data_IF_009260480012
#
_entry.id   IF_009260480012
#
_cell.length_a   1.000
_cell.length_b   1.000
_cell.length_c   1.000
_cell.angle_alpha   90.00
_cell.angle_beta   90.00
_cell.angle_gamma   90.00
#
_symmetry.space_group_name_H-M   'P 1'
#
loop_
_entity.id
_entity.type
_entity.pdbx_description
1 polymer ?
#
# COMPACT_ATOMS: atom_id res chain seq x y z
N UNK A 1 0.51 8.02 28.24
CA UNK A 1 2.10 7.69 27.64
C UNK A 1 2.63 8.40 26.39
N UNK A 2 3.69 8.43 26.22
CA UNK A 2 4.28 9.45 25.16
C UNK A 2 4.34 8.03 24.00
N UNK A 3 4.93 8.87 22.68
CA UNK A 3 4.38 8.17 21.22
C UNK A 3 5.13 6.89 21.38
N UNK A 4 6.24 6.84 21.69
CA UNK A 4 7.24 5.42 21.49
C UNK A 4 6.39 4.57 22.18
N UNK A 5 6.23 5.15 23.80
CA UNK A 5 5.60 4.30 24.64
C UNK A 5 4.11 3.29 23.78
N UNK A 6 3.02 4.41 23.02
CA UNK A 6 2.44 3.70 22.38
C UNK A 6 2.55 2.79 21.39
N UNK A 7 3.95 3.40 20.76
CA UNK A 7 3.90 2.19 19.18
C UNK A 7 4.38 1.12 20.13
N UNK A 8 5.57 1.25 20.89
CA UNK A 8 5.52 -0.42 21.48
C UNK A 8 4.28 -0.71 22.58
N UNK A 9 3.33 -0.12 23.18
CA UNK A 9 1.83 -1.09 23.36
C UNK A 9 1.84 -1.77 22.03
N UNK A 10 1.12 -0.83 20.70
CA UNK A 10 0.97 -1.59 19.41
C UNK A 10 1.16 -2.94 19.36
N UNK A 11 3.16 -2.26 19.40
CA UNK A 11 3.52 -3.62 19.01
C UNK A 11 3.75 -5.03 19.72
N UNK A 12 3.22 -4.67 20.68
CA UNK A 12 3.21 -5.50 21.88
C UNK A 12 1.81 -6.70 22.00
N UNK A 13 1.07 -6.21 21.00
CA UNK A 13 0.39 -7.04 20.74
C UNK A 13 0.11 -8.32 19.39
N UNK A 14 1.31 -7.92 18.74
CA UNK A 14 1.63 -8.89 17.76
C UNK A 14 1.75 -10.44 17.66
N UNK A 15 2.07 -10.63 19.34
CA UNK A 15 2.12 -11.98 19.82
C UNK A 15 0.94 -12.43 19.65
N UNK A 16 -0.71 -12.09 19.31
CA UNK A 16 -1.34 -12.89 19.17
C UNK A 16 -1.81 -12.92 17.96
N UNK A 17 -0.37 -12.59 16.94
CA UNK A 17 -0.77 -12.91 15.34
C UNK A 17 -1.84 -12.61 15.03
N UNK A 18 -1.99 -13.13 13.17
CA UNK A 18 -2.99 -12.83 12.54
C UNK A 18 -4.34 -13.29 12.98
N UNK A 19 -5.45 -12.89 13.45
CA UNK A 19 -6.56 -13.89 13.53
C UNK A 19 -7.91 -12.81 12.46
N UNK A 20 -8.23 -13.71 11.88
CA UNK A 20 -9.35 -13.40 11.00
C UNK A 20 -10.57 -12.96 11.70
N UNK A 21 -12.02 -12.36 11.55
CA UNK A 21 -13.17 -12.01 12.43
C UNK A 21 -13.15 -10.44 12.85
N UNK A 22 -14.35 -10.46 13.03
CA UNK A 22 -14.55 -8.97 13.22
C UNK A 22 -14.86 -9.07 14.77
N UNK A 23 -15.49 -9.69 15.75
CA UNK A 23 -16.18 -9.78 17.05
C UNK A 23 -14.94 -8.73 17.58
N UNK A 24 -13.90 -8.89 17.98
CA UNK A 24 -12.53 -8.59 18.76
C UNK A 24 -13.25 -6.89 18.37
N UNK A 25 -12.65 -6.60 17.43
CA UNK A 25 -12.29 -5.25 16.95
C UNK A 25 -13.73 -4.65 16.72
N UNK A 26 -14.85 -5.48 16.90
CA UNK A 26 -16.38 -4.80 16.97
C UNK A 26 -16.90 -4.84 18.32
N UNK A 27 -16.09 -5.39 19.23
CA UNK A 27 -16.50 -5.22 21.08
C UNK A 27 -14.94 -4.10 21.37
N UNK A 28 -13.65 -3.80 20.93
CA UNK A 28 -13.10 -2.39 20.90
C UNK A 28 -14.02 -1.50 20.78
N UNK A 29 -14.54 -1.44 19.27
CA UNK A 29 -15.06 -0.19 19.02
C UNK A 29 -16.06 -0.10 20.10
N UNK A 30 -16.97 -0.60 20.43
CA UNK A 30 -18.36 -0.12 20.91
C UNK A 30 -17.14 -0.12 22.51
N UNK A 31 -16.07 -0.40 23.21
CA UNK A 31 -16.01 0.33 24.18
C UNK A 31 -15.08 1.12 23.91
N UNK A 32 -14.72 1.83 22.97
CA UNK A 32 -14.78 3.23 22.49
C UNK A 32 -15.67 4.56 21.86
N UNK A 33 -17.39 3.68 22.10
CA UNK A 33 -17.97 4.32 21.75
C UNK A 33 -18.60 4.53 19.89
N UNK A 34 -17.71 3.44 19.67
CA UNK A 34 -18.29 3.42 18.60
C UNK A 34 -17.97 4.24 17.03
N UNK A 35 -16.58 4.87 17.20
CA UNK A 35 -15.89 5.73 16.89
C UNK A 35 -15.83 5.63 15.32
N UNK A 36 -15.91 4.52 14.31
CA UNK A 36 -16.14 4.33 13.02
C UNK A 36 -17.76 4.92 12.52
N UNK A 37 -18.74 4.86 13.71
CA UNK A 37 -19.90 5.26 12.89
C UNK A 37 -19.95 6.77 12.46
N UNK A 38 -20.79 6.92 11.60
CA UNK A 38 -21.38 7.96 11.25
C UNK A 38 -19.56 8.84 10.01
N UNK A 39 -18.71 8.31 9.98
CA UNK A 39 -17.65 8.40 8.62
C UNK A 39 -18.29 8.48 7.76
N UNK A 40 -18.11 8.66 6.56
CA UNK A 40 -18.25 8.69 5.69
C UNK A 40 -16.70 8.11 4.67
N UNK A 41 -16.85 6.71 4.27
CA UNK A 41 -15.43 6.35 3.96
C UNK A 41 -15.39 5.36 2.66
N UNK A 42 -14.11 5.62 2.56
CA UNK A 42 -13.84 5.19 0.87
C UNK A 42 -13.25 3.79 1.41
N UNK A 43 -13.37 2.74 0.95
CA UNK A 43 -12.91 1.31 1.43
C UNK A 43 -12.33 0.86 0.58
N UNK A 44 -11.03 0.61 0.05
CA UNK A 44 -10.22 0.27 -0.52
C UNK A 44 -9.59 -0.96 -0.15
N UNK A 45 -9.73 -2.41 -1.14
CA UNK A 45 -9.08 -3.41 -1.29
C UNK A 45 -8.53 -3.66 -2.66
N UNK A 46 -7.41 -5.06 -2.15
CA UNK A 46 -7.19 -5.81 -3.85
C UNK A 46 -5.67 -6.30 -3.34
N UNK A 47 -4.76 -6.58 -4.50
CA UNK A 47 -3.69 -7.42 -4.28
C UNK A 47 -2.82 -6.34 -4.49
N UNK A 48 -2.53 -5.61 -5.27
CA UNK A 48 -1.62 -4.71 -5.64
C UNK A 48 -2.42 -2.95 -5.79
N UNK A 49 -1.95 -1.92 -5.58
CA UNK A 49 -2.39 -0.39 -6.14
C UNK A 49 -3.18 -0.13 -4.88
N UNK A 50 -3.50 -0.96 -3.75
CA UNK A 50 -4.61 -0.26 -2.48
C UNK A 50 -4.15 0.98 -2.20
N UNK A 51 -2.34 1.25 -1.34
CA UNK A 51 -2.44 2.39 -0.95
C UNK A 51 -1.79 3.26 -2.12
N UNK A 52 -1.59 3.23 -3.04
CA UNK A 52 -1.58 3.91 -4.64
C UNK A 52 -2.58 4.70 -4.34
N UNK A 53 -4.25 4.56 -4.69
CA UNK A 53 -5.16 4.34 -4.24
C UNK A 53 -5.62 4.97 -3.98
N UNK A 54 -5.51 4.47 -2.35
CA UNK A 54 -6.46 5.39 -1.10
C UNK A 54 -4.97 6.59 -1.31
N UNK A 55 -4.06 6.90 -1.30
CA UNK A 55 -3.37 8.35 -1.92
C UNK A 55 -3.94 9.20 -2.70
N UNK A 56 -4.07 8.28 -3.93
CA UNK A 56 -4.39 9.56 -4.98
C UNK A 56 -6.17 9.92 -4.10
N UNK A 57 -6.95 9.48 -3.68
CA UNK A 57 -8.49 9.43 -3.69
C UNK A 57 -8.61 10.93 -2.32
N UNK A 58 -7.36 10.13 -1.55
CA UNK A 58 -7.32 11.22 -0.03
C UNK A 58 -6.72 13.06 -0.34
N UNK A 59 -5.48 12.94 -1.52
CA UNK A 59 -5.16 14.28 -2.14
C UNK A 59 -5.86 14.93 -2.80
N UNK A 60 -6.58 13.70 -4.06
CA UNK A 60 -7.73 14.65 -4.61
C UNK A 60 -8.92 14.79 -3.13
N UNK A 61 -9.57 14.38 -2.55
CA UNK A 61 -10.38 15.45 -1.74
C UNK A 61 -9.96 16.27 -0.74
N UNK A 62 -8.53 16.39 -0.44
CA UNK A 62 -7.73 17.24 0.26
C UNK A 62 -8.15 18.76 -0.90
N UNK A 63 -7.68 18.56 -1.88
CA UNK A 63 -7.79 19.35 -3.01
C UNK A 63 -9.07 20.21 -3.54
N UNK A 64 -10.00 19.34 -3.36
CA UNK A 64 -11.73 19.60 -3.08
C UNK A 64 -11.71 20.08 -2.11
N UNK A 65 -10.97 20.15 -1.01
CA UNK A 65 -11.10 21.29 0.29
C UNK A 65 -11.87 20.29 1.12
N UNK A 66 -12.04 19.07 1.07
CA UNK A 66 -12.62 18.49 2.28
C UNK A 66 -11.65 17.90 3.34
N UNK A 67 -12.04 17.71 4.80
CA UNK A 67 -10.89 17.39 5.43
C UNK A 67 -10.90 15.78 5.55
N UNK A 68 -9.81 15.21 5.05
CA UNK A 68 -9.71 13.89 4.88
C UNK A 68 -8.61 12.93 5.41
N UNK A 69 -9.21 11.94 6.40
CA UNK A 69 -8.26 10.96 6.94
C UNK A 69 -8.31 9.70 6.11
N UNK A 70 -6.57 9.30 5.96
CA UNK A 70 -6.36 7.87 5.41
C UNK A 70 -5.96 7.32 6.30
N UNK A 71 -5.85 5.79 6.42
CA UNK A 71 -5.45 5.31 7.57
C UNK A 71 -5.11 4.28 5.56
N UNK A 72 -3.53 3.90 5.55
CA UNK A 72 -2.74 2.72 4.68
C UNK A 72 -2.02 1.72 5.74
N UNK A 73 -1.53 0.92 4.96
CA UNK A 73 -0.50 -0.41 5.85
C UNK A 73 -0.01 -1.21 4.44
N UNK A 74 1.04 -1.55 4.64
CA UNK A 74 2.24 -1.20 5.83
C UNK A 74 2.70 0.41 5.68
N UNK A 75 3.23 0.83 6.99
CA UNK A 75 3.99 1.96 6.61
C UNK A 75 5.71 1.46 6.15
N UNK A 76 6.13 2.39 5.50
CA UNK A 76 7.56 2.79 4.93
C UNK A 76 8.79 2.90 5.85
N UNK A 77 8.46 4.24 6.32
CA UNK A 77 9.86 4.57 7.23
C UNK A 77 9.31 5.07 8.65
N UNK A 78 8.07 5.45 9.02
CA UNK A 78 7.73 5.86 10.17
C UNK A 78 6.63 5.15 10.31
N UNK A 79 6.25 5.09 11.57
CA UNK A 79 4.85 4.30 11.94
C UNK A 79 3.99 4.88 11.76
N UNK A 80 3.75 5.81 12.13
CA UNK A 80 2.59 7.30 12.20
C UNK A 80 2.29 7.49 10.57
N UNK A 81 2.83 7.18 9.67
CA UNK A 81 2.24 7.06 8.22
C UNK A 81 0.97 6.47 7.55
N UNK A 82 0.55 5.04 8.88
CA UNK A 82 -0.55 4.38 8.88
C UNK A 82 -1.78 5.27 8.60
N UNK A 83 -1.67 6.51 9.76
CA UNK A 83 -2.62 7.26 10.06
C UNK A 83 -2.56 8.74 9.68
N UNK A 84 -2.85 9.43 8.81
CA UNK A 84 -2.60 10.52 7.98
C UNK A 84 -3.99 11.71 8.18
N UNK A 85 -4.03 12.95 8.24
CA UNK A 85 -4.76 14.23 8.10
C UNK A 85 -4.45 14.86 7.34
N UNK A 86 -5.03 15.55 6.14
CA UNK A 86 -5.05 16.74 5.28
C UNK A 86 -3.52 16.42 4.61
N UNK A 87 -2.86 15.13 4.72
CA UNK A 87 -1.44 14.90 3.92
C UNK A 87 -0.60 14.67 5.38
N UNK A 88 -0.83 15.33 6.42
CA UNK A 88 -0.26 15.22 7.40
C UNK A 88 -0.01 13.72 8.39
N UNK A 89 1.21 13.15 8.34
CA UNK A 89 0.94 11.98 9.90
C UNK A 89 0.28 12.39 11.36
N UNK A 90 -0.30 11.53 11.64
CA UNK A 90 -0.61 11.56 13.16
C UNK A 90 0.45 12.25 13.72
N UNK A 91 0.55 13.59 14.87
CA UNK A 91 0.63 14.28 15.55
C UNK A 91 1.40 13.22 16.48
N UNK A 92 2.38 12.96 17.48
CA UNK A 92 3.61 12.22 18.27
C UNK A 92 2.23 11.99 19.56
N UNK A 93 2.12 13.06 20.11
CA UNK A 93 0.96 13.54 20.82
C UNK A 93 -0.56 13.02 20.66
N UNK A 94 -0.92 13.42 19.66
CA UNK A 94 -2.41 12.56 19.10
C UNK A 94 -2.21 11.14 18.82
N UNK A 95 -1.41 10.66 18.25
CA UNK A 95 -0.73 8.81 18.42
C UNK A 95 -1.20 8.11 19.94
N UNK A 96 -0.05 8.90 20.76
CA UNK A 96 -0.52 8.55 22.29
C UNK A 96 -1.60 8.87 22.95
N UNK A 97 -2.09 9.46 22.22
CA UNK A 97 -3.61 10.10 23.04
C UNK A 97 -4.58 8.60 22.70
N UNK A 98 -4.96 8.80 21.20
CA UNK A 98 -5.51 7.63 20.64
C UNK A 98 -5.02 6.19 20.89
N UNK A 99 -3.82 6.13 20.89
CA UNK A 99 -3.49 4.65 21.61
C UNK A 99 -4.11 4.43 22.87
N UNK A 100 -3.83 5.61 23.59
CA UNK A 100 -3.84 5.31 25.56
C UNK A 100 -5.75 5.07 25.19
N UNK A 101 -6.21 5.75 24.61
CA UNK A 101 -7.89 5.65 24.82
C UNK A 101 -8.24 3.61 24.72
N UNK A 102 -7.61 3.73 22.81
CA UNK A 102 -7.57 1.89 23.24
C UNK A 102 -6.70 1.64 24.41
N UNK A 103 -5.75 1.59 24.35
CA UNK A 103 -5.19 0.49 25.70
C UNK A 103 -6.41 0.48 26.67
N UNK A 104 -6.74 1.50 27.41
CA UNK A 104 -7.72 2.01 28.48
C UNK A 104 -9.15 1.22 28.62
N UNK A 105 -9.78 0.98 27.39
CA UNK A 105 -10.54 0.15 26.45
C UNK A 105 -9.99 -1.22 27.03
N UNK A 106 -9.05 -1.99 25.62
CA UNK A 106 -8.88 -2.97 26.18
C UNK A 106 -8.51 -3.90 27.57
N UNK A 107 -7.56 -3.03 28.32
CA UNK A 107 -7.50 -3.25 30.16
C UNK A 107 -8.37 -3.05 30.89
N UNK A 108 -9.64 -2.36 30.77
CA UNK A 108 -10.93 -2.33 31.76
C UNK A 108 -12.14 -2.79 30.94
N UNK A 109 -12.49 -2.86 30.06
CA UNK A 109 -13.64 -3.98 29.30
C UNK A 109 -13.33 -4.98 28.62
N UNK A 110 -12.07 -5.05 27.72
CA UNK A 110 -12.16 -6.10 27.16
C UNK A 110 -11.40 -7.77 28.04
N UNK A 111 -10.07 -7.59 27.94
CA UNK A 111 -9.57 -7.81 28.84
C UNK A 111 -10.01 -9.02 30.28
N UNK A 112 -10.97 -8.65 31.22
CA UNK A 112 -11.59 -8.88 31.90
C UNK A 112 -12.66 -10.22 31.27
N UNK A 113 -13.06 -9.74 29.86
CA UNK A 113 -13.45 -10.67 29.62
C UNK A 113 -12.97 -11.55 28.37
N UNK A 114 -11.61 -11.98 28.78
CA UNK A 114 -10.84 -13.17 28.38
C UNK A 114 -10.26 -12.39 26.27
N UNK A 115 -10.70 -11.10 26.08
CA UNK A 115 -10.89 -10.56 24.77
C UNK A 115 -9.46 -9.97 24.68
N UNK A 116 -8.85 -10.23 23.27
CA UNK A 116 -7.60 -9.41 23.18
C UNK A 116 -7.17 -9.18 21.95
N UNK A 117 -7.62 -7.94 21.34
CA UNK A 117 -7.10 -7.49 20.36
C UNK A 117 -6.23 -8.22 19.69
N UNK A 118 -5.54 -7.91 18.22
CA UNK A 118 -4.52 -7.80 17.12
C UNK A 118 -4.04 -6.57 17.15
N UNK A 119 -2.44 -6.30 16.91
CA UNK A 119 -1.54 -4.86 16.38
C UNK A 119 -2.85 -4.54 15.36
N UNK A 120 -3.26 -5.22 14.32
CA UNK A 120 -3.89 -4.60 13.28
C UNK A 120 -5.39 -3.85 13.94
N UNK A 121 -6.01 -4.84 15.02
CA UNK A 121 -7.22 -4.24 15.47
C UNK A 121 -6.99 -2.83 16.13
N UNK A 122 -6.17 -2.85 16.90
CA UNK A 122 -5.84 -1.94 17.85
C UNK A 122 -5.08 -0.63 16.90
N UNK A 123 -4.80 -0.86 16.59
CA UNK A 123 -4.36 0.65 15.06
C UNK A 123 -5.65 1.22 14.65
N UNK A 124 -6.44 0.19 13.87
CA UNK A 124 -6.96 0.26 13.21
C UNK A 124 -8.23 1.31 14.27
N UNK A 125 -8.83 0.55 15.59
CA UNK A 125 -9.17 1.02 16.12
C UNK A 125 -9.22 2.87 16.71
N UNK A 126 -7.43 3.03 16.68
CA UNK A 126 -6.91 4.09 17.17
C UNK A 126 -7.09 4.97 16.12
N UNK A 127 -6.82 4.83 14.61
CA UNK A 127 -7.66 5.04 13.56
C UNK A 127 -8.75 5.70 13.74
N UNK A 128 -9.66 5.59 13.89
CA UNK A 128 -11.29 5.32 13.36
C UNK A 128 -11.26 6.83 14.91
N UNK A 129 -10.67 6.34 16.07
CA UNK A 129 -11.03 7.89 17.53
C UNK A 129 -10.20 8.95 16.25
N UNK A 130 -8.73 9.19 16.24
CA UNK A 130 -9.07 9.67 15.38
C UNK A 130 -9.25 10.68 14.35
N UNK A 131 -10.04 10.14 13.49
CA UNK A 131 -10.88 10.69 12.38
C UNK A 131 -11.80 11.30 12.95
N UNK A 132 -12.72 10.51 13.67
CA UNK A 132 -13.73 11.51 14.68
C UNK A 132 -13.53 12.21 15.18
N UNK A 133 -12.36 12.24 16.13
CA UNK A 133 -12.12 13.56 17.09
C UNK A 133 -11.62 14.94 16.03
N UNK A 134 -11.16 14.35 14.73
CA UNK A 134 -10.22 15.49 13.56
C UNK A 134 -11.94 16.00 12.67
N UNK A 135 -12.94 15.53 13.12
CA UNK A 135 -14.43 15.78 12.22
C UNK A 135 -13.94 15.13 10.97
N UNK A 136 -13.63 14.51 10.57
CA UNK A 136 -13.56 13.71 8.77
C UNK A 136 -14.37 14.13 8.11
N UNK A 137 -14.57 14.66 6.96
CA UNK A 137 -15.53 14.55 5.95
C UNK A 137 -15.38 13.42 5.37
N UNK A 138 -14.34 12.71 4.85
CA UNK A 138 -14.22 11.16 4.63
C UNK A 138 -13.13 10.85 5.25
N UNK A 139 -12.94 9.69 4.75
CA UNK A 139 -11.84 8.78 5.52
C UNK A 139 -11.66 7.60 4.75
N UNK A 140 -10.62 7.82 4.12
CA UNK A 140 -10.23 6.81 2.66
C UNK A 140 -9.58 5.72 3.83
N UNK A 141 -9.52 4.04 3.88
CA UNK A 141 -9.58 3.17 4.50
C UNK A 141 -8.53 2.09 3.46
N UNK A 142 -7.57 1.85 3.36
CA UNK A 142 -6.60 0.74 3.05
C UNK A 142 -7.01 -0.62 4.09
N UNK A 143 -7.81 -1.55 3.15
CA UNK A 143 -7.78 -2.74 3.80
C UNK A 143 -6.19 -3.62 3.96
N UNK A 144 -6.07 -4.42 5.29
CA UNK A 144 -5.01 -4.83 5.71
C UNK A 144 -4.62 -5.94 4.79
N UNK A 145 -5.74 -6.76 4.86
CA UNK A 145 -5.63 -8.28 4.17
C UNK A 145 -6.93 -8.48 3.86
N UNK A 146 -7.49 -9.19 2.64
CA UNK A 146 -8.39 -9.74 2.31
C UNK A 146 -9.55 -9.11 1.78
N UNK A 147 -10.56 -8.57 2.65
CA UNK A 147 -11.48 -7.35 3.07
C UNK A 147 -12.50 -8.13 3.43
N UNK A 148 -12.88 -9.23 3.97
CA UNK A 148 -14.16 -9.89 4.77
C UNK A 148 -13.94 -9.63 5.82
N UNK A 149 -13.07 -10.11 6.67
CA UNK A 149 -12.78 -10.27 8.09
C UNK A 149 -11.63 -9.35 8.35
N UNK A 150 -11.31 -8.59 7.27
CA UNK A 150 -10.06 -7.09 7.47
C UNK A 150 -10.85 -5.76 8.68
N UNK A 151 -9.94 -5.56 9.86
CA UNK A 151 -10.78 -5.13 11.12
C UNK A 151 -11.21 -3.78 10.39
N UNK A 152 -10.87 -3.06 9.59
CA UNK A 152 -11.30 -1.99 8.18
C UNK A 152 -13.11 -2.34 8.15
N UNK A 153 -13.28 -3.75 7.74
CA UNK A 153 -14.54 -4.03 7.44
C UNK A 153 -15.38 -3.89 8.79
N UNK A 154 -15.28 -3.38 9.85
CA UNK A 154 -15.94 -3.26 10.97
C UNK A 154 -17.16 -2.19 10.83
N UNK A 155 -16.82 -1.67 9.80
CA UNK A 155 -17.66 -0.22 8.83
C UNK A 155 -19.08 -0.79 8.48
N UNK A 156 -20.05 0.50 8.74
CA UNK A 156 -21.22 0.33 7.86
C UNK A 156 -20.90 -0.08 6.28
N UNK A 157 -22.04 0.44 5.25
CA UNK A 157 -21.85 0.17 4.25
C UNK A 157 -21.07 1.55 3.18
N UNK A 158 -19.83 1.67 3.11
CA UNK A 158 -18.72 2.15 2.61
C UNK A 158 -19.74 3.05 1.73
N UNK A 159 -19.15 4.18 1.59
CA UNK A 159 -20.03 5.13 0.73
C UNK A 159 -19.53 5.03 -0.79
N UNK A 160 -18.50 4.41 -1.06
CA UNK A 160 -17.75 3.91 -2.02
C UNK A 160 -16.49 2.64 -1.55
N UNK A 161 -17.18 1.52 -2.38
CA UNK A 161 -15.94 0.17 -2.46
C UNK A 161 -15.14 0.23 -3.28
N UNK A 162 -13.84 0.11 -3.84
CA UNK A 162 -12.89 0.22 -4.40
C UNK A 162 -11.78 -1.40 -4.55
N UNK A 163 -12.13 -1.64 -5.78
CA UNK A 163 -11.24 -3.07 -5.89
C UNK A 163 -10.43 -3.03 -6.87
N UNK A 164 -8.95 -3.05 -6.14
CA UNK A 164 -7.78 -2.70 -7.27
C UNK A 164 -7.62 -4.09 -7.83
N UNK A 165 -6.03 -3.54 -8.32
CA UNK A 165 -5.59 -5.03 -8.91
C UNK A 165 -5.77 -6.38 -8.15
N UNK A 166 -6.37 -7.24 -8.55
CA UNK A 166 -6.50 -8.89 -7.77
C UNK A 166 -5.39 -9.46 -8.40
N UNK A 167 -4.85 -10.48 -7.73
CA UNK A 167 -3.63 -11.64 -8.45
C UNK A 167 -3.43 -12.46 -6.99
N UNK A 168 -2.89 -13.67 -7.03
CA UNK A 168 -2.03 -14.30 -6.43
C UNK A 168 -1.48 -13.84 -5.17
N UNK A 169 -2.06 -14.26 -4.01
CA UNK A 169 -1.34 -13.20 -2.92
C UNK A 169 -1.45 -13.64 -1.89
N UNK A 170 -0.70 -13.87 -0.70
CA UNK A 170 -1.53 -14.64 0.93
C UNK A 170 -2.10 -16.05 0.91
N UNK A 171 -1.68 -16.69 -0.48
CA UNK A 171 -2.56 -18.12 -0.73
C UNK A 171 -2.82 -19.26 0.92
N UNK A 172 -1.93 -18.96 1.56
CA UNK A 172 -2.12 -19.41 3.15
C UNK A 172 -3.16 -19.27 3.86
N UNK A 173 -3.91 -17.90 3.30
CA UNK A 173 -4.76 -16.99 4.27
C UNK A 173 -6.29 -16.78 3.49
N UNK A 174 -5.99 -16.61 1.99
CA UNK A 174 -7.12 -16.14 1.30
C UNK A 174 -7.51 -17.32 -0.09
N UNK A 175 -7.00 -18.60 -0.10
CA UNK A 175 -6.87 -19.58 -0.86
C UNK A 175 -5.93 -19.19 -2.07
N UNK A 176 -6.01 -20.70 -3.00
CA UNK A 176 -4.93 -21.05 -3.46
C UNK A 176 -5.05 -20.43 -5.11
N UNK A 177 -6.56 -19.86 -5.21
CA UNK A 177 -6.82 -19.21 -6.36
C UNK A 177 -7.09 -18.00 -6.35
N UNK A 178 -7.52 -17.25 -7.57
CA UNK A 178 -7.59 -15.74 -7.55
C UNK A 178 -9.20 -15.39 -7.53
N UNK A 179 -10.43 -16.76 -7.76
CA UNK A 179 -11.27 -16.50 -7.54
C UNK A 179 -11.66 -16.65 -5.91
N UNK A 180 -11.16 -17.31 -5.12
CA UNK A 180 -11.21 -17.25 -3.10
C UNK A 180 -10.78 -16.03 -2.97
N UNK A 181 -9.06 -15.77 -3.27
CA UNK A 181 -8.95 -14.43 -3.44
C UNK A 181 -10.10 -12.90 -3.80
N UNK A 182 -10.06 -13.20 -4.95
CA UNK A 182 -11.49 -12.33 -4.84
C UNK A 182 -12.80 -12.29 -4.23
N UNK A 183 -13.44 -13.37 -3.56
CA UNK A 183 -14.23 -13.55 -2.62
C UNK A 183 -13.89 -12.70 -1.16
N UNK A 184 -12.63 -13.01 -1.06
CA UNK A 184 -12.56 -12.75 0.43
C UNK A 184 -12.40 -10.75 0.18
N UNK A 185 -12.55 -10.26 -0.86
CA UNK A 185 -11.87 -8.86 -1.05
C UNK A 185 -12.80 -8.34 -1.66
N UNK A 186 -14.32 -9.24 -1.87
CA UNK A 186 -15.15 -8.51 -2.51
C UNK A 186 -15.97 -8.30 -0.91
N UNK A 187 -15.57 -9.05 0.09
CA UNK A 187 -16.09 -9.02 1.04
C UNK A 187 -16.58 -7.20 1.69
N UNK A 188 -15.62 -6.68 1.51
CA UNK A 188 -16.09 -5.18 1.30
C UNK A 188 -17.22 -4.27 0.82
N UNK A 189 -18.05 -5.31 -0.40
CA UNK A 189 -19.15 -4.83 -0.97
C UNK A 189 -20.21 -4.56 0.31
N UNK A 190 -21.38 -3.94 0.48
CA UNK A 190 -22.20 -3.95 1.19
C UNK A 190 -23.46 -3.46 0.87
N UNK A 191 -24.71 -3.43 0.62
CA UNK A 191 -25.49 -3.21 -0.16
C UNK A 191 -25.75 -1.45 0.45
N UNK A 192 -25.90 -0.56 -0.61
CA UNK A 192 -26.57 0.99 -1.12
C UNK A 192 -24.73 1.61 -0.56
N UNK A 193 -23.89 1.08 -1.42
CA UNK A 193 -22.38 1.36 -1.52
C UNK A 193 -22.25 1.51 -3.24
N UNK A 194 -21.43 2.42 -3.81
CA UNK A 194 -21.38 2.54 -5.00
C UNK A 194 -19.65 1.40 -5.22
N UNK A 195 -19.71 0.74 -6.49
CA UNK A 195 -18.18 -0.02 -6.55
C UNK A 195 -17.41 0.46 -7.56
N UNK A 196 -16.25 0.83 -7.36
CA UNK A 196 -15.53 1.03 -8.19
C UNK A 196 -14.43 -0.23 -8.58
N UNK A 197 -14.01 -1.00 -9.97
CA UNK A 197 -13.54 -1.81 -9.94
C UNK A 197 -11.93 -1.62 -10.53
N UNK A 198 -10.92 -1.46 -10.37
CA UNK A 198 -9.32 -1.15 -11.50
C UNK A 198 -9.55 -2.32 -13.05
N UNK A 199 -9.53 -1.87 -14.12
CA UNK A 199 -9.78 -1.92 -15.43
C UNK A 199 -9.28 -2.96 -16.03
N UNK A 200 -8.18 -3.87 -14.99
CA UNK A 200 -7.48 -4.97 -15.83
C UNK A 200 -7.48 -6.49 -15.00
N UNK A 201 -8.86 -6.29 -14.51
CA UNK A 201 -8.42 -7.30 -13.62
C UNK A 201 -8.91 -8.53 -14.32
N UNK A 202 -8.06 -9.46 -13.74
CA UNK A 202 -8.22 -10.82 -14.39
C UNK A 202 -9.70 -11.35 -14.46
N UNK A 203 -10.11 -12.10 -15.58
CA UNK A 203 -11.42 -12.37 -15.81
C UNK A 203 -12.18 -13.06 -14.73
N UNK A 204 -11.76 -13.98 -14.06
CA UNK A 204 -12.47 -14.74 -13.07
C UNK A 204 -12.64 -13.98 -11.92
N UNK A 205 -10.78 -12.84 -11.77
CA UNK A 205 -11.46 -11.90 -10.51
C UNK A 205 -12.50 -11.44 -10.68
N UNK A 206 -13.05 -10.86 -12.03
CA UNK A 206 -13.99 -9.66 -12.52
C UNK A 206 -15.19 -10.23 -12.44
N UNK A 207 -15.07 -11.76 -12.82
CA UNK A 207 -16.59 -12.53 -12.77
C UNK A 207 -17.18 -12.69 -11.34
N UNK A 208 -16.10 -12.77 -10.79
CA UNK A 208 -17.01 -12.68 -8.89
C UNK A 208 -17.37 -11.10 -8.27
N UNK A 209 -16.70 -10.21 -8.56
CA UNK A 209 -16.56 -9.23 -8.58
C UNK A 209 -18.51 -8.65 -8.82
N UNK A 210 -18.78 -8.98 -10.52
CA UNK A 210 -19.94 -8.44 -10.66
C UNK A 210 -21.01 -9.28 -9.94
N UNK A 211 -20.52 -10.64 -9.79
CA UNK A 211 -22.01 -11.30 -8.70
C UNK A 211 -21.94 -10.44 -7.63
N UNK A 212 -20.64 -10.07 -7.02
CA UNK A 212 -21.14 -10.04 -5.35
C UNK A 212 -21.66 -8.19 -5.60
N UNK A 213 -21.12 -7.29 -6.44
CA UNK A 213 -22.58 -5.91 -6.92
C UNK A 213 -23.59 -6.80 -7.13
N UNK A 214 -24.14 -7.41 -8.13
CA UNK A 214 -25.34 -8.02 -8.47
C UNK A 214 -25.89 -8.56 -7.03
N UNK A 215 -25.58 -9.43 -6.26
CA UNK A 215 -26.46 -9.63 -4.80
C UNK A 215 -26.27 -8.64 -4.09
N UNK A 216 -25.56 -7.75 -4.01
CA UNK A 216 -25.91 -6.51 -2.63
C UNK A 216 -26.62 -5.37 -3.87
N UNK A 217 -26.66 -5.80 -4.88
CA UNK A 217 -27.60 -4.60 -5.72
C UNK A 217 -27.13 -3.23 -6.09
N UNK A 218 -25.68 -3.33 -6.09
CA UNK A 218 -24.70 -1.90 -6.09
C UNK A 218 -24.50 -1.86 -7.64
N UNK A 219 -24.14 -0.79 -7.63
CA UNK A 219 -23.98 -0.08 -9.03
C UNK A 219 -22.30 -0.58 -9.18
N UNK A 220 -21.81 -1.11 -9.72
CA UNK A 220 -20.22 -1.24 -10.44
C UNK A 220 -19.95 -0.51 -11.57
N UNK A 221 -19.17 0.24 -10.86
CA UNK A 221 -18.34 1.28 -12.37
C UNK A 221 -16.61 0.66 -12.68
N UNK A 222 -16.56 0.66 -13.63
CA UNK A 222 -15.21 0.19 -13.89
C UNK A 222 -14.66 1.42 -14.97
N UNK A 223 -13.44 2.24 -15.05
CA UNK A 223 -12.57 2.53 -15.78
C UNK A 223 -12.53 2.30 -16.98
N UNK A 224 -13.15 3.38 -18.01
CA UNK A 224 -13.17 2.95 -19.76
C UNK A 224 -12.01 2.93 -20.34
N UNK A 225 -11.08 1.62 -20.78
CA UNK A 225 -9.70 1.73 -21.61
C UNK A 225 -9.18 2.55 -22.35
N UNK A 226 -11.10 2.24 -23.09
CA UNK A 226 -10.42 3.23 -24.51
C UNK A 226 -10.49 4.87 -24.55
N UNK A 227 -10.90 5.24 -23.00
CA UNK A 227 -10.33 6.60 -23.26
C UNK A 227 -9.37 7.03 -22.13
N UNK A 228 -8.44 6.03 -21.79
CA UNK A 228 -7.11 6.22 -21.07
C UNK A 228 -5.93 6.56 -22.66
N UNK A 229 -5.30 7.77 -22.23
CA UNK A 229 -4.01 7.82 -23.27
C UNK A 229 -2.79 8.12 -22.46
N UNK A 230 -1.90 7.59 -22.33
CA UNK A 230 -0.06 7.93 -22.04
C UNK A 230 -0.04 8.67 -22.39
N UNK A 231 0.49 9.94 -22.31
CA UNK A 231 0.92 11.52 -23.73
C UNK A 231 1.77 10.86 -23.48
N UNK A 232 2.84 10.62 -22.08
CA UNK A 232 4.59 10.98 -21.87
C UNK A 232 4.80 10.22 -20.55
N UNK A 233 5.34 9.24 -20.96
CA UNK A 233 6.45 8.67 -19.48
C UNK A 233 7.53 8.87 -19.34
N UNK A 234 8.37 8.65 -18.27
CA UNK A 234 9.62 8.68 -18.00
C UNK A 234 10.01 8.48 -16.51
N UNK A 235 11.14 8.53 -16.20
CA UNK A 235 12.10 8.30 -15.13
C UNK A 235 11.27 9.54 -14.01
N UNK A 236 10.61 10.57 -14.72
CA UNK A 236 10.25 11.97 -13.75
C UNK A 236 8.81 11.76 -13.62
N UNK A 237 7.91 10.57 -13.87
CA UNK A 237 6.77 10.86 -14.17
C UNK A 237 5.95 10.37 -15.37
N UNK A 238 4.45 10.51 -15.09
CA UNK A 238 3.92 10.18 -16.05
C UNK A 238 2.58 11.06 -16.88
N UNK A 239 3.16 11.69 -17.60
CA UNK A 239 1.45 12.47 -18.41
C UNK A 239 0.46 12.06 -19.11
N UNK A 240 -0.77 11.92 -18.63
CA UNK A 240 -2.07 11.09 -19.12
C UNK A 240 -2.69 11.87 -19.17
N UNK A 241 -4.40 11.05 -20.08
CA UNK A 241 -5.08 11.97 -20.25
C UNK A 241 -6.47 10.67 -20.06
N UNK A 242 -7.60 10.76 -19.45
CA UNK A 242 -8.71 10.22 -19.27
C UNK A 242 -9.97 10.98 -19.08
N UNK A 243 -10.70 10.39 -19.86
CA UNK A 243 -12.07 10.96 -19.88
C UNK A 243 -12.45 12.55 -20.21
N UNK A 244 -11.13 13.33 -21.02
CA UNK A 244 -10.69 14.15 -21.30
C UNK A 244 -10.30 15.23 -20.24
N UNK A 245 -9.75 14.43 -18.97
CA UNK A 245 -9.27 14.87 -17.76
C UNK A 245 -7.53 14.98 -17.87
N UNK A 246 -7.01 15.83 -17.98
CA UNK A 246 -5.20 15.71 -18.34
C UNK A 246 -5.09 15.47 -17.05
N UNK A 247 -3.75 14.44 -16.41
CA UNK A 247 -2.94 14.55 -15.38
C UNK A 247 -1.89 14.24 -15.27
N UNK A 248 -0.60 14.80 -13.92
CA UNK A 248 0.29 14.28 -14.23
C UNK A 248 0.66 13.43 -12.85
N UNK A 249 1.27 12.29 -13.17
CA UNK A 249 1.79 11.54 -12.08
C UNK A 249 3.37 11.67 -11.68
N UNK A 250 3.59 12.18 -10.33
CA UNK A 250 4.91 12.19 -10.36
C UNK A 250 5.92 10.55 -10.13
N UNK A 251 4.83 9.50 -10.69
CA UNK A 251 5.10 8.31 -10.16
C UNK A 251 5.11 7.89 -11.59
N UNK A 252 6.27 6.79 -11.65
CA UNK A 252 6.59 5.87 -13.48
C UNK A 252 5.52 4.50 -13.23
N UNK A 253 5.23 4.24 -14.21
CA UNK A 253 4.54 3.03 -14.61
C UNK A 253 2.90 3.23 -15.27
N UNK A 254 2.59 2.12 -16.06
CA UNK A 254 1.28 2.32 -16.25
C UNK A 254 0.42 2.02 -15.45
N UNK A 255 0.43 0.97 -15.26
CA UNK A 255 -0.21 0.59 -13.73
C UNK A 255 -0.50 1.60 -12.77
N UNK A 256 0.16 2.70 -12.48
CA UNK A 256 0.32 4.29 -11.78
C UNK A 256 -1.12 4.68 -12.76
N UNK A 257 -0.96 4.79 -13.83
CA UNK A 257 -2.22 5.48 -14.55
C UNK A 257 -3.49 5.22 -14.04
N UNK A 258 -3.27 3.37 -14.10
CA UNK A 258 -4.94 2.70 -14.13
C UNK A 258 -5.33 3.07 -12.70
N UNK A 259 -4.26 3.33 -11.86
CA UNK A 259 -4.93 3.04 -10.25
C UNK A 259 -4.91 4.83 -9.99
N UNK A 260 -4.98 6.12 -11.32
CA UNK A 260 -5.33 7.18 -11.00
C UNK A 260 -6.85 7.28 -11.54
N UNK A 261 -6.88 6.75 -12.64
CA UNK A 261 -8.22 6.46 -13.71
C UNK A 261 -9.12 5.88 -12.33
N UNK A 262 -8.77 4.72 -11.37
CA UNK A 262 -9.73 4.14 -10.50
C UNK A 262 -10.04 4.81 -9.47
N UNK A 263 -9.04 6.06 -9.30
CA UNK A 263 -9.15 6.96 -7.76
C UNK A 263 -10.42 7.88 -8.80
N UNK A 264 -9.66 8.25 -9.80
CA UNK A 264 -10.89 9.48 -10.43
C UNK A 264 -12.56 9.02 -10.32
N UNK A 265 -12.59 7.47 -10.83
CA UNK A 265 -13.98 7.07 -11.06
C UNK A 265 -14.36 6.83 -9.50
N UNK A 266 -13.93 6.20 -8.25
CA UNK A 266 -14.18 6.50 -7.11
C UNK A 266 -14.40 8.16 -6.34
N UNK A 267 -13.46 8.99 -6.69
CA UNK A 267 -14.03 10.43 -6.18
C UNK A 267 -14.90 11.04 -7.10
N UNK A 268 -15.37 10.50 -8.68
CA UNK A 268 -16.94 10.90 -8.92
C UNK A 268 -17.85 10.28 -8.70
N UNK A 269 -18.18 8.35 -7.98
CA UNK A 269 -19.02 7.90 -7.58
C UNK A 269 -19.40 8.54 -6.22
N UNK A 270 -18.60 9.73 -5.33
CA UNK A 270 -19.17 10.03 -4.10
C UNK A 270 -20.00 11.17 -4.76
N UNK A 271 -20.57 11.84 -5.96
CA UNK A 271 -21.44 12.56 -6.19
C UNK A 271 -21.58 13.78 -5.65
N UNK A 272 -20.26 14.44 -5.21
CA UNK A 272 -19.95 15.59 -4.54
C UNK A 272 -19.12 16.43 -5.26
N UNK A 273 -19.28 17.87 -5.13
CA UNK A 273 -18.48 19.16 -5.72
C UNK A 273 -17.47 18.85 -6.12
N UNK A 274 -16.59 17.46 -7.26
CA UNK A 274 -15.12 17.78 -7.26
C UNK A 274 -15.12 18.36 -8.24
N UNK A 275 -14.39 19.30 -8.80
CA UNK A 275 -13.61 20.00 -9.89
C UNK A 275 -12.85 19.08 -10.43
N UNK A 276 -12.47 19.21 -11.96
CA UNK A 276 -11.32 18.20 -12.27
C UNK A 276 -10.05 19.05 -12.38
N UNK A 277 -10.11 20.75 -12.23
CA UNK A 277 -8.61 20.75 -11.25
C UNK A 277 -8.08 20.05 -9.98
N UNK A 278 -9.23 20.27 -9.16
CA UNK A 278 -8.80 19.82 -7.85
C UNK A 278 -8.74 18.15 -8.22
N UNK A 279 -9.19 17.19 -9.11
CA UNK A 279 -8.94 15.76 -9.23
C UNK A 279 -7.36 16.02 -10.17
N UNK A 280 -7.17 16.72 -11.00
CA UNK A 280 -5.43 16.63 -11.24
C UNK A 280 -4.94 17.39 -10.45
N UNK A 281 -4.91 18.44 -9.76
CA UNK A 281 -3.79 18.72 -8.61
C UNK A 281 -3.72 17.41 -7.59
N UNK A 282 -4.81 17.01 -7.52
CA UNK A 282 -4.53 15.45 -6.33
C UNK A 282 -3.68 14.76 -6.55
N UNK A 283 -4.08 14.37 -8.06
CA UNK A 283 -3.10 12.86 -8.36
C UNK A 283 -1.76 13.76 -8.95
N UNK A 284 -1.58 14.86 -8.80
CA UNK A 284 -0.40 15.39 -9.06
C UNK A 284 0.34 15.74 -7.52
N UNK A 285 -0.29 15.79 -6.80
CA UNK A 285 0.39 16.17 -5.33
C UNK A 285 0.23 14.78 -4.09
N UNK A 286 0.08 13.41 -4.92
CA UNK A 286 0.70 12.39 -4.64
C UNK A 286 1.20 11.47 -4.53
N UNK A 287 1.71 11.56 -3.28
CA UNK A 287 3.32 10.85 -2.71
C UNK A 287 3.66 9.30 -2.26
N UNK A 288 4.36 8.80 -2.81
CA UNK A 288 4.27 7.14 -2.39
C UNK A 288 5.68 6.34 -2.17
N UNK A 289 5.93 6.58 -1.10
CA UNK A 289 7.08 6.24 -0.55
C UNK A 289 7.34 4.50 -0.83
N UNK A 290 8.74 4.77 -1.77
CA UNK A 290 9.07 2.78 -2.20
C UNK A 290 8.32 2.06 -3.09
N UNK A 291 7.39 3.02 -4.21
CA UNK A 291 7.02 2.61 -4.87
C UNK A 291 7.20 3.27 -6.24
N UNK A 292 8.31 2.81 -6.92
CA UNK A 292 8.96 3.11 -7.61
C UNK A 292 10.28 4.81 -7.95
N UNK A 293 10.21 4.63 -6.60
CA UNK A 293 10.47 5.85 -5.85
C UNK A 293 12.03 6.53 -6.49
N UNK A 294 12.11 7.57 -7.32
CA UNK A 294 13.27 8.20 -8.03
C UNK A 294 13.95 8.96 -6.44
N UNK A 295 14.83 8.20 -5.88
CA UNK A 295 15.74 8.77 -4.95
C UNK A 295 16.66 10.14 -5.56
N UNK A 296 17.43 9.68 -6.62
CA UNK A 296 18.11 10.18 -7.06
C UNK A 296 18.56 9.90 -8.55
N UNK A 297 18.75 11.48 -9.31
CA UNK A 297 18.65 11.34 -11.16
C UNK A 297 20.16 10.95 -11.47
N UNK A 298 21.17 10.90 -10.78
CA UNK A 298 22.31 10.95 -11.25
C UNK A 298 23.49 10.45 -10.13
N UNK A 299 23.90 9.38 -9.56
CA UNK A 299 23.42 8.40 -10.67
C UNK A 299 21.86 7.85 -9.90
N UNK A 300 21.01 7.58 -11.28
CA UNK A 300 19.92 6.82 -11.21
C UNK A 300 19.41 5.95 -9.64
N UNK A 301 19.02 6.25 -8.61
CA UNK A 301 18.71 5.56 -7.97
C UNK A 301 17.13 5.33 -7.36
N UNK A 302 16.69 4.56 -7.47
CA UNK A 302 15.14 4.14 -7.52
C UNK A 302 14.80 2.70 -6.14
N UNK A 303 13.84 3.08 -5.55
CA UNK A 303 13.31 2.31 -4.57
C UNK A 303 12.04 1.93 -4.59
N UNK A 304 11.57 0.92 -4.69
CA UNK A 304 10.48 -0.22 -4.96
C UNK A 304 10.43 -1.25 -3.61
N UNK A 305 8.90 -1.10 -2.89
CA UNK A 305 9.18 -1.95 -1.54
C UNK A 305 8.28 -3.28 -1.99
N UNK A 306 8.13 -3.27 -3.54
CA UNK A 306 7.20 -4.58 -4.01
C UNK A 306 7.73 -6.10 -3.70
N UNK A 307 7.23 -6.77 -3.64
CA UNK A 307 6.99 -7.61 -3.05
C UNK A 307 6.54 -9.25 -3.64
N UNK A 308 5.90 -9.36 -4.88
CA UNK A 308 5.12 -10.26 -5.28
C UNK A 308 5.57 -10.31 -6.91
N UNK A 309 5.32 -11.21 -7.48
CA UNK A 309 5.63 -11.32 -9.40
C UNK A 309 4.98 -10.06 -10.06
N UNK A 310 3.79 -9.86 -9.48
CA UNK A 310 3.16 -8.26 -10.09
C UNK A 310 3.95 -7.43 -9.67
N UNK A 311 4.43 -7.35 -9.05
CA UNK A 311 5.49 -5.93 -8.66
C UNK A 311 6.79 -6.19 -9.03
N UNK A 312 7.27 -7.35 -9.03
CA UNK A 312 8.47 -7.51 -9.65
C UNK A 312 8.42 -7.15 -11.37
N UNK A 313 7.08 -7.99 -11.90
CA UNK A 313 6.75 -7.88 -13.57
C UNK A 313 6.70 -6.08 -13.82
N UNK A 314 6.26 -5.18 -13.12
CA UNK A 314 6.08 -3.70 -13.01
C UNK A 314 7.52 -2.94 -13.20
N UNK A 315 8.24 -3.58 -11.88
CA UNK A 315 9.86 -3.33 -11.93
C UNK A 315 10.76 -3.04 -13.10
N UNK A 316 9.90 -4.93 -13.46
CA UNK A 316 10.87 -4.62 -14.87
C UNK A 316 10.40 -4.46 -16.08
N UNK A 317 9.27 -4.02 -16.39
CA UNK A 317 8.95 -3.08 -17.02
C UNK A 317 9.23 -1.87 -16.81
N UNK A 318 9.42 -1.43 -16.24
CA UNK A 318 10.16 0.07 -16.10
C UNK A 318 11.55 0.26 -16.50
N UNK A 319 12.08 -0.69 -15.89
CA UNK A 319 13.95 -1.17 -16.36
C UNK A 319 13.48 -0.83 -17.81
N UNK A 320 13.03 -1.83 -18.02
CA UNK A 320 13.29 -2.73 -19.23
C UNK A 320 12.91 -0.78 -20.82
N UNK A 321 12.29 -0.34 -20.12
CA UNK A 321 11.51 1.36 -20.78
C UNK A 321 12.42 2.52 -20.74
N UNK A 322 12.67 2.41 -18.91
CA UNK A 322 13.51 4.05 -18.69
C UNK A 322 14.65 3.91 -18.12
N UNK A 323 15.64 2.91 -17.83
CA UNK A 323 16.47 2.26 -17.07
C UNK A 323 17.76 1.24 -18.13
N UNK A 324 17.22 1.16 -19.56
CA UNK A 324 17.77 -0.19 -20.27
C UNK A 324 19.21 1.03 -20.58
N UNK A 325 19.90 -0.24 -20.89
CA UNK A 325 21.30 0.62 -21.57
C UNK A 325 22.00 1.06 -20.64
N UNK A 326 21.44 1.46 -19.06
CA UNK A 326 22.55 1.39 -18.10
C UNK A 326 23.23 0.34 -17.81
N UNK A 327 24.23 0.11 -17.29
CA UNK A 327 24.86 -0.50 -16.26
C UNK A 327 23.74 -0.35 -14.92
N UNK A 328 23.34 -1.61 -14.63
CA UNK A 328 22.25 -1.69 -13.12
C UNK A 328 22.95 -2.70 -11.97
N UNK A 329 23.41 -1.90 -10.96
CA UNK A 329 23.24 -2.61 -9.51
C UNK A 329 21.73 -2.91 -8.86
N UNK A 330 21.92 -4.04 -8.60
CA UNK A 330 20.61 -4.35 -7.53
C UNK A 330 20.30 -4.42 -6.11
N UNK A 331 20.39 -4.17 -5.47
CA UNK A 331 20.02 -4.29 -4.01
C UNK A 331 18.51 -4.91 -3.68
N UNK A 332 18.62 -6.09 -3.27
CA UNK A 332 17.23 -6.89 -2.74
C UNK A 332 17.19 -7.40 -1.55
N UNK A 333 16.26 -7.76 -0.61
CA UNK A 333 15.91 -8.54 0.32
C UNK A 333 14.48 -8.72 0.15
N UNK A 334 13.73 -10.31 0.54
CA UNK A 334 13.25 -10.59 0.05
C UNK A 334 12.40 -11.48 1.56
N UNK A 335 11.20 -12.03 1.38
CA UNK A 335 10.38 -12.91 2.79
C UNK A 335 10.56 -13.88 2.09
N UNK A 336 10.85 -15.14 2.96
CA UNK A 336 11.12 -16.16 2.92
C UNK A 336 9.75 -17.00 2.51
N UNK A 337 8.55 -16.32 3.21
CA UNK A 337 7.06 -16.71 2.47
C UNK A 337 6.58 -16.08 1.26
N UNK A 338 7.25 -15.48 0.10
CA UNK A 338 6.88 -15.23 -1.21
C UNK A 338 7.32 -16.29 -2.12
N UNK A 339 7.12 -15.83 -2.91
CA UNK A 339 7.26 -16.46 -4.20
C UNK A 339 8.65 -15.91 -5.09
N UNK A 340 9.95 -16.25 -4.46
CA UNK A 340 10.79 -15.96 -4.57
C UNK A 340 11.68 -16.25 -6.02
N UNK A 341 11.18 -17.30 -6.18
CA UNK A 341 11.34 -17.83 -7.59
C UNK A 341 10.68 -16.80 -8.85
N UNK A 342 9.93 -16.85 -8.22
CA UNK A 342 8.83 -15.96 -9.82
C UNK A 342 9.24 -14.46 -9.72
N UNK A 343 9.37 -13.72 -8.59
CA UNK A 343 10.03 -12.68 -8.41
C UNK A 343 11.41 -12.84 -8.66
N UNK A 344 12.88 -12.82 -8.79
CA UNK A 344 13.82 -12.89 -8.80
C UNK A 344 14.20 -13.19 -10.69
N UNK A 345 13.19 -14.26 -11.63
CA UNK A 345 13.09 -14.38 -12.45
C UNK A 345 12.61 -13.16 -13.34
N UNK A 346 11.84 -12.50 -12.87
CA UNK A 346 11.55 -10.93 -13.25
C UNK A 346 12.36 -9.82 -13.32
N UNK A 347 12.86 -9.62 -12.21
CA UNK A 347 13.68 -8.55 -11.59
C UNK A 347 15.51 -8.67 -12.25
N UNK A 348 16.13 -9.69 -11.47
CA UNK A 348 17.37 -10.23 -11.57
C UNK A 348 18.52 -10.03 -13.01
N UNK A 349 17.71 -10.84 -14.02
CA UNK A 349 17.91 -10.66 -15.13
C UNK A 349 18.75 -9.32 -15.93
N UNK A 350 17.76 -7.99 -15.26
CA UNK A 350 18.80 -7.29 -15.19
C UNK A 350 19.79 -6.35 -14.57
N UNK A 351 20.00 -6.95 -13.56
CA UNK A 351 21.65 -6.76 -12.58
C UNK A 351 22.59 -7.31 -12.95
N UNK A 352 22.94 -6.26 -13.26
CA UNK A 352 25.12 -6.78 -13.62
C UNK A 352 25.71 -6.69 -12.70
N UNK A 353 25.09 -6.36 -11.40
CA UNK A 353 25.46 -7.06 -10.01
C UNK A 353 24.71 -6.89 -9.04
N UNK A 354 24.41 -8.04 -8.46
CA UNK A 354 23.14 -8.45 -7.70
C UNK A 354 23.65 -9.00 -6.09
N UNK A 355 23.18 -7.53 -5.21
CA UNK A 355 23.73 -7.70 -3.71
C UNK A 355 22.33 -8.14 -2.81
N UNK A 356 22.60 -9.45 -2.49
CA UNK A 356 21.37 -9.75 -1.53
C UNK A 356 21.43 -9.29 0.00
N UNK A 357 20.67 -9.10 0.80
CA UNK A 357 20.71 -8.84 1.90
C UNK A 357 19.44 -8.96 2.89
N UNK A 358 19.45 -9.08 4.00
CA UNK A 358 18.52 -8.93 4.91
C UNK A 358 17.57 -8.06 5.98
N UNK A 359 16.39 -7.92 5.67
CA UNK A 359 16.50 -6.75 6.04
C UNK A 359 15.50 -7.26 7.93
N UNK A 360 15.69 -6.02 8.85
CA UNK A 360 15.66 -6.83 10.14
C UNK A 360 14.29 -7.17 10.48
N UNK A 361 13.72 -8.61 9.99
CA UNK A 361 12.60 -9.23 11.04
C UNK A 361 12.74 -10.45 10.41
N UNK A 362 11.94 -11.12 11.23
CA UNK A 362 11.88 -12.51 11.12
C UNK A 362 11.87 -13.25 10.27
N UNK A 363 11.10 -13.36 9.21
CA UNK A 363 10.57 -13.68 8.21
C UNK A 363 11.56 -13.46 6.81
N UNK A 364 12.40 -12.50 7.13
CA UNK A 364 13.40 -12.18 5.75
C UNK A 364 14.06 -13.25 5.19
N UNK A 365 14.15 -13.59 4.46
CA UNK A 365 15.39 -14.82 3.43
C UNK A 365 16.46 -14.16 4.15
N UNK A 366 17.05 -15.33 4.44
CA UNK A 366 18.75 -15.17 4.57
C UNK A 366 19.49 -14.33 2.97
N UNK A 367 20.80 -14.14 3.45
CA UNK A 367 21.22 -12.96 2.30
C UNK A 367 21.77 -14.11 1.66
N UNK A 368 22.24 -15.38 2.65
CA UNK A 368 23.71 -16.09 1.44
C UNK A 368 22.47 -16.93 0.83
N UNK A 369 21.13 -17.79 1.37
CA UNK A 369 20.06 -18.46 0.36
C UNK A 369 19.60 -17.49 -0.51
N UNK A 370 19.29 -16.28 -0.38
CA UNK A 370 18.79 -15.46 -1.46
C UNK A 370 19.95 -15.06 -2.92
N UNK A 371 21.17 -14.79 -2.20
CA UNK A 371 21.90 -15.10 -3.35
C UNK A 371 22.24 -15.86 -3.61
N UNK A 372 22.11 -17.28 -3.18
CA UNK A 372 22.04 -18.25 -4.29
C UNK A 372 21.10 -18.90 -4.99
N UNK A 373 19.87 -18.41 -4.63
CA UNK A 373 18.44 -18.10 -5.57
C UNK A 373 18.48 -17.12 -6.79
N UNK A 374 19.62 -15.62 -6.38
CA UNK A 374 19.42 -14.84 -7.30
C UNK A 374 20.54 -15.22 -8.99
N UNK A 375 21.87 -16.54 -8.20
CA UNK A 375 22.79 -16.56 -8.99
C UNK A 375 22.21 -17.24 -10.31
N UNK A 376 20.87 -18.21 -9.79
CA UNK A 376 20.17 -19.05 -11.16
C UNK A 376 20.17 -17.71 -12.52
N UNK A 377 19.92 -16.28 -11.94
CA UNK A 377 19.67 -15.25 -13.24
C UNK A 377 20.38 -14.07 -13.20
N UNK A 378 21.78 -14.07 -12.63
CA UNK A 378 22.63 -13.25 -12.18
C UNK A 378 23.71 -13.24 -12.12
N UNK A 379 24.69 -13.52 -12.72
CA UNK A 379 26.16 -14.29 -12.69
C UNK A 379 27.11 -13.21 -11.87
N UNK A 380 26.94 -12.15 -11.37
CA UNK A 380 27.58 -11.44 -10.61
C UNK A 380 26.66 -11.38 -9.16
N UNK A 381 26.79 -12.05 -7.87
CA UNK A 381 25.42 -11.95 -6.90
C UNK A 381 26.33 -12.19 -5.65
N UNK A 382 26.44 -11.59 -4.75
CA UNK A 382 26.81 -10.95 -3.44
C UNK A 382 26.17 -11.24 -2.40
N UNK A 383 26.16 -11.56 -0.83
CA UNK A 383 25.29 -11.58 -0.07
C UNK A 383 25.97 -10.64 0.96
N UNK A 384 25.39 -9.61 1.88
CA UNK A 384 25.60 -8.76 2.81
C UNK A 384 24.86 -8.59 3.78
N UNK A 385 24.72 -9.22 5.01
CA UNK A 385 23.46 -9.66 5.61
C UNK A 385 23.08 -8.14 6.13
N UNK A 386 23.85 -7.45 6.99
CA UNK A 386 23.31 -5.65 7.04
C UNK A 386 22.63 -5.07 5.93
N UNK A 387 21.76 -4.62 6.02
CA UNK A 387 20.94 -3.53 5.12
C UNK A 387 21.91 -1.85 5.23
N UNK A 388 22.13 -1.30 5.62
CA UNK A 388 23.17 -0.29 5.73
C UNK A 388 24.42 -0.61 5.01
N UNK A 389 25.15 -1.59 5.53
CA UNK A 389 26.45 -2.11 4.72
C UNK A 389 26.19 -2.42 3.56
N UNK A 390 25.14 -3.31 3.25
CA UNK A 390 24.68 -3.45 1.44
C UNK A 390 24.49 -2.42 0.91
N UNK A 391 23.81 -1.43 1.50
CA UNK A 391 23.77 -0.10 0.90
C UNK A 391 24.80 0.65 0.49
N UNK A 392 25.61 0.58 1.68
CA UNK A 392 27.07 1.46 1.08
C UNK A 392 27.82 0.52 0.54
N UNK A 393 28.20 -0.32 0.31
CA UNK A 393 28.41 -1.33 -0.73
C UNK A 393 27.91 -0.78 -2.28
N UNK A 394 26.45 -1.31 -2.21
CA UNK A 394 25.85 -0.86 -3.42
C UNK A 394 25.84 0.61 -4.21
N UNK A 395 25.85 1.81 -3.22
CA UNK A 395 26.45 2.62 -4.02
C UNK A 395 28.13 2.91 -4.16
N UNK A 396 28.58 2.68 -3.71
CA UNK A 396 30.08 2.22 -3.66
C UNK A 396 30.49 2.19 -5.20
N UNK A 397 29.35 0.82 -5.75
CA UNK A 397 29.74 0.17 -7.08
C UNK A 397 29.30 0.84 -8.46
N UNK A 398 27.81 2.19 -7.81
CA UNK A 398 26.98 2.66 -8.97
C UNK A 398 28.29 3.87 -9.31
N UNK A 399 28.29 4.63 -10.76
CA UNK A 399 28.71 5.69 -11.15
C UNK A 399 27.84 6.86 -11.92
N UNK A 400 28.00 7.90 -12.44
CA UNK A 400 27.13 8.64 -12.87
C UNK A 400 27.10 7.62 -14.12
N UNK A 401 25.66 7.66 -15.13
CA UNK A 401 25.44 7.07 -16.06
C UNK A 401 24.67 5.35 -15.41
N UNK A 402 25.11 5.19 -14.33
CA UNK A 402 24.29 3.74 -14.02
C UNK A 402 23.28 4.24 -13.34
N UNK A 403 22.63 2.95 -12.65
CA UNK A 403 21.61 2.12 -11.82
C UNK A 403 21.95 2.16 -11.08
N UNK A 404 21.36 2.35 -9.33
CA UNK A 404 20.80 1.37 -8.28
C UNK A 404 19.71 1.25 -8.39
N UNK A 405 18.89 -0.06 -8.16
CA UNK A 405 17.60 -0.70 -8.26
C UNK A 405 17.49 -1.10 -6.75
N UNK A 406 16.75 -0.31 -5.64
CA UNK A 406 16.75 -1.60 -4.34
C UNK A 406 15.26 -1.71 -4.71
N UNK A 407 14.89 -3.12 -4.64
CA UNK A 407 13.46 -3.79 -4.37
C UNK A 407 13.70 -4.68 -3.26
N UNK A 408 12.21 -5.46 -3.70
CA UNK A 408 11.37 -6.95 -2.90
C UNK A 408 11.01 -6.60 -1.92
N UNK A 409 11.44 -5.36 -1.19
CA UNK A 409 10.63 -5.71 0.68
C UNK A 409 10.27 -4.17 0.96
N UNK A 410 9.46 -4.06 1.56
CA UNK A 410 8.87 -2.50 2.22
C UNK A 410 9.83 -2.23 3.43
N UNK A 411 10.47 -3.71 4.13
CA UNK A 411 11.44 -3.55 5.21
C UNK A 411 12.60 -2.69 4.96
N UNK A 412 13.41 -3.69 4.14
CA UNK A 412 14.45 -3.33 3.25
C UNK A 412 14.05 -1.62 3.09
N UNK A 413 12.85 -1.52 2.61
CA UNK A 413 12.85 0.14 2.39
C UNK A 413 13.02 1.28 3.21
N UNK A 414 12.06 0.45 3.94
CA UNK A 414 12.06 1.03 5.76
C UNK A 414 13.41 1.65 6.15
N UNK A 415 14.30 0.45 6.46
CA UNK A 415 15.18 0.55 6.75
C UNK A 415 16.29 1.64 6.56
N UNK A 416 16.26 1.81 4.74
CA UNK A 416 17.43 2.47 3.97
C UNK A 416 17.00 3.61 3.56
N UNK A 417 15.63 4.05 3.55
CA UNK A 417 15.22 5.15 2.81
C UNK A 417 15.63 6.46 3.41
N UNK A 418 15.40 6.85 4.80
CA UNK A 418 16.40 8.47 5.22
C UNK A 418 17.44 7.69 5.05
N UNK A 419 18.32 7.01 5.49
CA UNK A 419 19.74 7.10 4.98
C UNK A 419 19.98 6.98 3.25
N UNK A 420 19.01 7.49 2.53
CA UNK A 420 19.32 7.27 1.01
C UNK A 420 18.67 8.62 0.55
N UNK A 421 17.55 9.45 1.71
CA UNK A 421 17.26 11.22 1.25
C UNK A 421 18.76 11.90 2.40
N UNK A 422 18.98 11.58 3.15
CA UNK A 422 20.05 12.30 3.51
C UNK A 422 21.32 12.97 2.96
N UNK A 423 21.56 12.06 2.08
CA UNK A 423 23.00 12.11 1.51
C UNK A 423 22.73 12.72 0.12
N UNK A 424 21.28 13.24 -0.71
CA UNK A 424 20.77 13.77 -1.20
C UNK A 424 20.30 15.70 -0.95
N UNK A 425 20.63 16.12 0.13
CA UNK A 425 20.61 17.40 0.84
C UNK A 425 22.09 18.00 0.72
#
# INVERSE_FOLDING_TARGET
MNCNEAIEYIHSLEKFGMRPGLERIGELCRALGEPQKGLKIIHVAGTNGKGSTSTIISCILQKAGFNTGLFISPYVSNFRERIQYNGGMIAPEELADCVSAVKNAVENDLAPRGIQPTEFEAITAAAFVYFKRKGCDYAVLEVGLGGRFDSTNIIDAPCVGVLTSISLDHMAVLGDTVEKIAFEKCGIIKPGSEIVAYPFQDEKAFAVIRKACAEAGDRLTVPDIGKISVISESLYGTEAEYDGLRFELHLAGKHMVYNACTAIEAVRALHADISDAAIAEGIAAAVMPARLELISREPVILLDGGHNEGCAEAVADFIGRHVAGRRIVMLSSLMADKDVDGYLRRVAPFAAEFIATRADVPRAMDAEALKEAAAEYCADCRAISSPAEALEYARSRVKNGEALIVCGSFYLAGEIRDQMLDHNN
#
